data_IF_310565662590
#
_entry.id   IF_310565662590
#
_cell.length_a   1.000
_cell.length_b   1.000
_cell.length_c   1.000
_cell.angle_alpha   90.00
_cell.angle_beta   90.00
_cell.angle_gamma   90.00
#
_symmetry.space_group_name_H-M   'P 1'
#
loop_
_entity.id
_entity.type
_entity.pdbx_description
1 polymer ?
#
# COMPACT_ATOMS: atom_id res chain seq x y z
N UNK A 1 17.03 -51.11 28.85
CA UNK A 1 16.48 -51.32 27.48
C UNK A 1 15.32 -50.57 27.22
N UNK A 2 14.27 -51.10 27.60
CA UNK A 2 13.01 -50.65 27.19
C UNK A 2 12.65 -49.11 28.02
N UNK A 3 13.06 -48.46 28.69
CA UNK A 3 13.05 -46.94 29.26
C UNK A 3 13.95 -46.04 28.53
N UNK A 4 14.97 -46.91 27.74
CA UNK A 4 16.05 -45.73 27.02
C UNK A 4 15.08 -45.70 25.36
N UNK A 5 14.59 -46.45 25.11
CA UNK A 5 13.62 -46.59 23.65
C UNK A 5 12.57 -45.50 23.58
N UNK A 6 11.84 -45.89 25.19
CA UNK A 6 10.28 -45.00 25.66
C UNK A 6 10.83 -43.42 25.25
N UNK A 7 11.63 -43.12 25.79
CA UNK A 7 12.31 -41.92 26.10
C UNK A 7 12.92 -41.17 24.44
N UNK A 8 13.62 -42.31 23.82
CA UNK A 8 13.94 -41.97 22.14
C UNK A 8 12.59 -40.94 21.48
N UNK A 9 11.57 -42.41 21.62
CA UNK A 9 9.92 -42.57 20.90
C UNK A 9 9.67 -40.84 21.79
N UNK A 10 9.65 -40.78 22.66
CA UNK A 10 9.27 -39.33 23.64
C UNK A 10 9.64 -38.03 22.91
N UNK A 11 11.02 -38.20 23.08
CA UNK A 11 11.71 -36.86 22.67
C UNK A 11 11.57 -36.67 20.46
N UNK A 12 11.44 -37.90 19.97
CA UNK A 12 10.78 -38.03 18.57
C UNK A 12 9.39 -36.82 18.38
N UNK A 13 8.50 -37.58 19.23
CA UNK A 13 7.47 -37.16 19.31
C UNK A 13 7.49 -35.90 19.78
N UNK A 14 7.96 -35.27 20.74
CA UNK A 14 8.32 -33.64 20.73
C UNK A 14 8.97 -33.12 19.65
N UNK A 15 9.73 -33.83 19.23
CA UNK A 15 10.20 -32.95 18.01
C UNK A 15 9.16 -32.92 17.26
N UNK A 16 8.45 -33.84 16.74
CA UNK A 16 7.63 -33.74 15.52
C UNK A 16 6.27 -32.63 15.81
N UNK A 17 5.82 -33.09 16.95
CA UNK A 17 4.65 -31.76 17.62
C UNK A 17 5.77 -30.41 17.16
N UNK A 18 7.05 -30.22 18.09
CA UNK A 18 7.67 -28.57 17.56
C UNK A 18 7.86 -27.86 16.10
N UNK A 19 8.00 -29.24 15.31
CA UNK A 19 8.18 -28.97 13.74
C UNK A 19 6.74 -28.69 13.66
N UNK A 20 5.74 -29.46 13.95
CA UNK A 20 4.01 -29.35 13.26
C UNK A 20 3.64 -27.85 13.78
N UNK A 21 4.48 -26.88 15.11
CA UNK A 21 3.43 -25.86 16.01
C UNK A 21 4.22 -24.92 14.31
N UNK A 22 5.83 -24.97 14.91
CA UNK A 22 6.56 -24.06 14.07
C UNK A 22 6.64 -23.71 12.38
N UNK A 23 6.05 -24.97 11.16
CA UNK A 23 5.33 -25.06 10.64
C UNK A 23 4.03 -24.07 10.15
N UNK A 24 3.36 -24.29 11.21
CA UNK A 24 2.03 -23.41 11.21
C UNK A 24 2.08 -22.29 11.64
N UNK A 25 2.87 -21.91 12.43
CA UNK A 25 3.37 -20.23 12.53
C UNK A 25 3.54 -19.77 11.49
N UNK A 26 4.75 -19.95 10.71
CA UNK A 26 5.49 -20.01 9.81
C UNK A 26 4.36 -19.45 8.50
N UNK A 27 3.73 -20.52 8.03
CA UNK A 27 2.38 -20.17 7.16
C UNK A 27 1.24 -19.08 7.58
N UNK A 28 1.10 -18.93 9.24
CA UNK A 28 -0.04 -17.34 9.45
C UNK A 28 0.76 -16.55 9.56
N UNK A 29 2.26 -16.16 9.64
CA UNK A 29 3.14 -15.29 9.45
C UNK A 29 3.16 -14.60 7.81
N UNK A 30 3.23 -15.83 7.39
CA UNK A 30 3.40 -15.69 5.62
C UNK A 30 1.98 -15.14 5.11
N UNK A 31 1.07 -15.53 5.36
CA UNK A 31 -0.74 -15.11 5.35
C UNK A 31 -0.67 -13.63 5.51
N UNK A 32 -0.01 -13.19 6.69
CA UNK A 32 -0.55 -11.87 7.70
C UNK A 32 1.05 -11.18 6.56
N UNK A 33 1.66 -11.48 6.34
CA UNK A 33 2.86 -10.86 4.93
C UNK A 33 2.00 -10.41 3.61
N UNK A 34 1.25 -11.33 3.38
CA UNK A 34 0.54 -11.27 1.95
C UNK A 34 -0.34 -10.35 2.13
N UNK A 35 -1.54 -10.44 3.32
CA UNK A 35 -2.85 -9.40 3.38
C UNK A 35 -2.24 -8.02 3.57
N UNK A 36 -0.52 -7.93 3.95
CA UNK A 36 -0.45 -6.29 4.54
C UNK A 36 -0.04 -6.12 2.64
N UNK A 37 0.51 -6.76 1.98
CA UNK A 37 1.21 -6.36 0.96
C UNK A 37 -0.02 -5.99 -0.14
N UNK A 38 -1.24 -7.21 -0.02
CA UNK A 38 -2.66 -6.89 -0.69
C UNK A 38 -3.20 -5.30 -0.88
N UNK A 39 -3.46 -5.22 0.77
CA UNK A 39 -3.57 -4.20 1.16
C UNK A 39 -2.51 -2.94 0.31
N UNK A 40 -1.72 -2.73 0.90
CA UNK A 40 -0.54 -1.87 0.46
C UNK A 40 -1.01 -1.51 -1.04
N UNK A 41 -1.09 -2.54 -2.38
CA UNK A 41 -1.35 -2.37 -3.83
C UNK A 41 -2.58 -1.90 -4.03
N UNK A 42 -3.47 -2.73 -3.65
CA UNK A 42 -4.62 -2.49 -3.40
C UNK A 42 -4.67 -0.91 -2.93
N UNK A 43 -4.29 -0.09 -2.38
CA UNK A 43 -4.86 1.41 -1.41
C UNK A 43 -3.79 2.17 -2.68
N UNK A 44 -2.91 1.47 -3.07
CA UNK A 44 -2.08 2.36 -4.55
C UNK A 44 -2.98 2.54 -5.81
N UNK A 45 -3.41 1.55 -5.85
CA UNK A 45 -4.61 1.77 -6.81
C UNK A 45 -5.58 2.47 -7.13
N UNK A 46 -6.33 2.14 -5.67
CA UNK A 46 -7.68 3.15 -5.78
C UNK A 46 -7.17 4.04 -5.68
N UNK A 47 -5.80 4.73 -4.89
CA UNK A 47 -6.10 6.47 -4.78
C UNK A 47 -5.94 7.01 -5.85
N UNK A 48 -5.80 5.74 -7.27
CA UNK A 48 -5.99 7.23 -8.28
C UNK A 48 -7.03 7.33 -8.88
N UNK A 49 -8.54 6.62 -8.36
CA UNK A 49 -9.62 6.92 -8.06
C UNK A 49 -10.16 6.03 -9.56
N UNK A 50 -9.29 5.48 -10.16
CA UNK A 50 -10.31 4.64 -11.32
C UNK A 50 -9.31 3.44 -11.05
N UNK A 51 -10.27 2.29 -11.78
CA UNK A 51 -9.35 1.24 -11.99
C UNK A 51 -9.28 0.17 -13.34
N UNK A 52 -8.49 -0.29 -13.77
CA UNK A 52 -8.70 -0.35 -15.22
C UNK A 52 -8.92 -2.02 -15.46
N UNK A 53 -9.38 -2.88 -15.95
CA UNK A 53 -9.79 -4.31 -16.00
C UNK A 53 -9.01 -5.20 -15.94
N UNK A 54 -7.74 -4.53 -16.55
CA UNK A 54 -6.06 -5.52 -16.34
C UNK A 54 -5.83 -4.88 -14.56
N UNK A 55 -5.60 -4.23 -14.03
CA UNK A 55 -5.49 -3.96 -12.90
C UNK A 55 -6.57 -4.91 -12.17
N UNK A 56 -7.62 -4.70 -12.23
CA UNK A 56 -8.64 -6.04 -11.56
C UNK A 56 -8.06 -7.10 -11.88
N UNK A 57 -7.45 -7.85 -12.84
CA UNK A 57 -7.27 -8.95 -13.19
C UNK A 57 -6.07 -9.31 -12.35
N UNK A 58 -5.28 -8.32 -12.02
CA UNK A 58 -4.07 -8.20 -11.55
C UNK A 58 -4.22 -8.79 -10.11
N UNK A 59 -5.34 -7.99 -9.60
CA UNK A 59 -5.50 -7.92 -7.84
C UNK A 59 -6.72 -9.08 -7.74
N UNK A 60 -7.30 -10.25 -8.60
CA UNK A 60 -7.96 -11.62 -8.56
C UNK A 60 -6.64 -12.66 -8.79
N UNK A 61 -5.81 -12.72 -9.66
CA UNK A 61 -4.77 -13.42 -9.83
C UNK A 61 -3.64 -13.50 -8.21
N UNK A 62 -4.01 -11.72 -7.79
CA UNK A 62 -2.81 -12.08 -6.51
C UNK A 62 -3.98 -12.60 -5.25
N UNK A 63 -5.13 -12.42 -5.52
CA UNK A 63 -6.08 -12.97 -3.87
C UNK A 63 -6.10 -14.68 -4.57
N UNK A 64 -6.20 -15.25 -5.31
CA UNK A 64 -6.22 -16.74 -6.06
C UNK A 64 -4.87 -17.50 -5.60
N UNK A 65 -3.43 -16.51 -6.19
CA UNK A 65 -2.25 -17.22 -5.50
C UNK A 65 -1.95 -16.96 -4.33
N UNK A 66 -2.64 -16.31 -3.52
CA UNK A 66 -2.17 -16.22 -2.13
C UNK A 66 -3.65 -15.98 -1.09
N UNK A 67 -4.60 -17.23 -2.25
CA UNK A 67 -5.87 -17.67 -1.03
C UNK A 67 -6.52 -16.17 -0.41
N UNK A 68 -6.65 -15.25 -0.51
CA UNK A 68 -7.18 -13.91 -0.03
C UNK A 68 -8.46 -14.57 -0.03
N UNK A 69 -9.10 -14.26 0.88
CA UNK A 69 -10.92 -14.79 1.13
C UNK A 69 -11.65 -13.00 0.76
N UNK A 70 -12.68 -13.52 0.43
CA UNK A 70 -13.71 -12.17 -0.42
C UNK A 70 -13.66 -11.47 0.98
N UNK A 71 -14.01 -11.89 1.59
CA UNK A 71 -14.24 -10.62 3.36
C UNK A 71 -12.95 -10.11 3.53
N UNK A 72 -11.96 -10.76 3.29
CA UNK A 72 -10.54 -9.84 3.32
C UNK A 72 -10.49 -8.91 2.63
N UNK A 73 -10.51 -9.35 0.91
CA UNK A 73 -10.85 -8.00 0.25
C UNK A 73 -11.84 -7.05 0.57
N UNK A 74 -13.06 -7.37 0.43
CA UNK A 74 -14.25 -6.43 0.93
C UNK A 74 -13.37 -5.73 2.31
N UNK A 75 -13.22 -6.26 3.27
CA UNK A 75 -12.69 -5.53 4.99
C UNK A 75 -11.52 -3.95 4.18
N UNK A 76 -10.68 -4.76 2.88
CA UNK A 76 -9.70 -3.82 2.78
C UNK A 76 -10.23 -2.79 1.54
N UNK A 77 -11.21 -3.00 1.13
CA UNK A 77 -11.40 -1.69 0.22
C UNK A 77 -12.53 -1.05 1.22
N UNK A 78 -13.16 -1.49 1.74
CA UNK A 78 -14.25 -0.70 3.06
C UNK A 78 -12.91 0.60 3.87
N UNK A 79 -12.02 -0.02 4.08
CA UNK A 79 -10.75 0.44 5.41
C UNK A 79 -10.22 1.52 3.99
N UNK A 80 -10.10 1.59 2.55
CA UNK A 80 -9.66 2.66 1.88
C UNK A 80 -10.82 3.33 0.87
N UNK A 81 -12.44 3.27 1.40
CA UNK A 81 -13.15 4.55 1.61
C UNK A 81 -13.93 4.00 0.06
N UNK A 82 -13.93 3.08 -0.61
CA UNK A 82 -14.52 1.77 -1.78
C UNK A 82 -15.50 0.96 -1.25
N UNK A 83 -16.85 0.87 -1.37
CA UNK A 83 -17.58 -0.06 -1.79
C UNK A 83 -17.24 -0.98 -2.84
N UNK A 84 -17.93 -2.28 -3.02
CA UNK A 84 -17.62 -3.32 -3.64
C UNK A 84 -18.45 -2.71 -5.13
N UNK A 85 -19.44 -1.80 -5.14
CA UNK A 85 -20.02 -1.58 -6.66
C UNK A 85 -19.15 -0.59 -7.21
N UNK A 86 -18.72 0.63 -6.76
CA UNK A 86 -17.65 1.05 -7.14
C UNK A 86 -16.24 0.37 -7.35
N UNK A 87 -15.87 -0.47 -6.84
CA UNK A 87 -14.90 -1.26 -7.84
C UNK A 87 -15.17 -1.97 -8.90
N UNK A 88 -16.22 -2.64 -9.33
CA UNK A 88 -16.96 -3.03 -9.94
C UNK A 88 -17.15 -2.14 -10.90
N UNK A 89 -18.30 -0.99 -10.66
CA UNK A 89 -17.96 0.14 -11.61
C UNK A 89 -16.71 0.53 -12.38
N UNK A 90 -15.79 0.42 -11.42
CA UNK A 90 -14.27 0.89 -12.19
C UNK A 90 -13.96 2.01 -11.50
N UNK A 91 -14.82 2.83 -10.72
CA UNK A 91 -13.97 4.93 -10.66
C UNK A 91 -14.86 4.47 -9.24
N UNK A 92 -14.27 5.60 -8.43
CA UNK A 92 -14.98 6.04 -7.62
C UNK A 92 -15.07 8.32 -7.20
N UNK A 93 -16.16 8.33 -7.67
CA UNK A 93 -15.92 9.97 -7.90
C UNK A 93 -15.78 10.61 -6.34
N UNK A 94 -15.77 9.95 -5.23
CA UNK A 94 -15.19 10.68 -4.21
C UNK A 94 -13.67 10.84 -4.34
N UNK A 95 -13.05 9.89 -4.30
CA UNK A 95 -11.83 9.91 -4.70
C UNK A 95 -11.29 10.69 -5.87
N UNK A 96 -11.69 10.82 -7.10
CA UNK A 96 -11.69 11.23 -8.14
C UNK A 96 -11.70 13.08 -7.86
N UNK A 97 -12.71 13.41 -7.32
CA UNK A 97 -13.18 14.72 -6.77
C UNK A 97 -12.15 15.24 -5.42
N UNK A 98 -11.36 13.89 -4.81
CA UNK A 98 -10.55 14.61 -3.85
C UNK A 98 -8.97 15.07 -4.45
N UNK A 99 -9.13 14.24 -5.19
CA UNK A 99 -7.77 14.39 -6.10
C UNK A 99 -7.73 15.57 -6.86
N UNK A 100 -8.53 16.00 -7.17
CA UNK A 100 -8.48 17.18 -8.67
C UNK A 100 -8.69 18.29 -7.49
N UNK A 101 -8.87 18.47 -6.36
CA UNK A 101 -8.95 19.42 -5.46
C UNK A 101 -7.66 19.51 -5.06
N UNK A 102 -6.95 18.70 -4.75
CA UNK A 102 -5.64 18.23 -3.87
C UNK A 102 -4.62 19.02 -5.25
N UNK A 103 -4.89 18.22 -6.78
CA UNK A 103 -3.98 18.85 -7.44
C UNK A 103 -4.34 20.30 -7.68
N UNK A 104 -5.18 21.30 -7.94
CA UNK A 104 -5.23 22.43 -7.78
C UNK A 104 -4.45 22.76 -6.41
N UNK A 105 -4.53 22.60 -5.35
CA UNK A 105 -3.95 23.02 -4.45
C UNK A 105 -1.86 23.26 -3.97
N UNK A 106 -1.82 22.27 -5.34
CA UNK A 106 -0.29 21.86 -5.36
C UNK A 106 -0.10 22.72 -6.62
N UNK A 107 -0.33 22.95 -7.22
CA UNK A 107 -0.02 24.20 -8.19
C UNK A 107 0.09 25.49 -8.01
N UNK A 108 -1.12 25.69 -7.11
CA UNK A 108 -0.70 27.23 -6.13
C UNK A 108 0.44 27.62 -5.59
N UNK A 109 1.51 26.27 -4.60
CA UNK A 109 2.55 26.08 -4.07
C UNK A 109 4.10 26.70 -5.03
N UNK A 110 4.02 26.27 -6.00
CA UNK A 110 5.02 26.14 -7.40
C UNK A 110 5.32 27.65 -7.71
N UNK A 111 3.91 28.77 -8.32
CA UNK A 111 4.23 29.63 -8.90
C UNK A 111 4.28 30.77 -8.12
N UNK A 112 4.40 30.48 -6.34
CA UNK A 112 4.99 31.30 -5.23
C UNK A 112 6.35 31.82 -5.14
N UNK A 113 7.08 30.30 -5.41
CA UNK A 113 8.19 30.34 -5.00
C UNK A 113 8.93 31.26 -6.29
N UNK A 114 8.41 30.96 -7.56
CA UNK A 114 9.07 31.37 -8.78
C UNK A 114 8.92 32.78 -8.78
N UNK A 115 7.92 33.27 -8.34
CA UNK A 115 7.83 35.03 -7.74
C UNK A 115 8.50 35.78 -7.40
N UNK A 116 8.98 34.89 -5.98
CA UNK A 116 9.54 35.47 -4.51
C UNK A 116 11.12 35.39 -5.19
N UNK A 117 11.14 34.68 -5.84
CA UNK A 117 12.77 34.72 -6.71
C UNK A 117 13.36 35.69 -8.13
N UNK A 118 12.32 35.93 -8.85
CA UNK A 118 11.75 37.15 -9.59
C UNK A 118 12.33 38.54 -9.06
N UNK A 119 11.84 38.56 -7.50
CA UNK A 119 12.40 39.68 -6.97
C UNK A 119 12.93 40.17 -6.17
N UNK A 120 13.84 39.13 -5.75
CA UNK A 120 15.01 39.07 -5.10
C UNK A 120 15.98 39.67 -6.05
N UNK A 121 16.12 39.24 -7.26
CA UNK A 121 17.29 39.50 -8.15
C UNK A 121 16.95 40.85 -8.72
N UNK A 122 15.92 41.56 -8.99
CA UNK A 122 15.67 43.07 -8.97
C UNK A 122 16.41 43.96 -8.09
N UNK A 123 16.98 43.80 -7.08
CA UNK A 123 17.28 44.61 -5.82
C UNK A 123 18.44 44.73 -6.00
N UNK A 124 19.47 44.02 -6.16
CA UNK A 124 20.92 44.19 -6.61
C UNK A 124 21.07 45.10 -7.81
N UNK A 125 20.43 45.60 -8.50
CA UNK A 125 21.26 46.10 -9.80
C UNK A 125 21.16 47.66 -9.98
N UNK A 126 21.29 48.39 -8.77
CA UNK A 126 21.47 49.96 -8.73
C UNK A 126 22.80 49.83 -8.43
N UNK A 127 23.75 49.75 -8.86
CA UNK A 127 25.01 50.12 -9.25
C UNK A 127 25.03 51.52 -9.58
N UNK A 128 25.39 52.72 -8.55
CA UNK A 128 25.29 53.77 -8.06
C UNK A 128 26.58 54.34 -9.31
N UNK A 129 25.99 54.40 -11.03
CA UNK A 129 27.35 55.38 -11.12
C UNK A 129 27.05 56.86 -11.04
N UNK A 130 28.58 57.71 -10.31
CA UNK A 130 28.60 58.67 -10.16
C UNK A 130 29.75 59.09 -10.86
N UNK A 131 29.92 59.96 -12.02
CA UNK A 131 31.01 60.42 -12.68
C UNK A 131 30.83 61.92 -12.15
N UNK A 132 31.93 62.45 -12.68
CA UNK A 132 33.61 62.57 -12.70
C UNK A 132 34.26 63.42 -11.70
#
# INVERSE_FOLDING_TARGET
LAAAFQRAVATDVMRKLRQSEDELECRAVQQEMWKARYGSVLSAVLDSGTITEEQRQQLDKFREIHRLTEAEHQAMLRSSGWSIEEYEAGANPQVLQRRMLAAESVGASERVEAEVEARSTLVEGIEFGLPP
#
